data_IF_228331343756
#
_entry.id   IF_228331343756
#
_cell.length_a   1.000
_cell.length_b   1.000
_cell.length_c   1.000
_cell.angle_alpha   90.00
_cell.angle_beta   90.00
_cell.angle_gamma   90.00
#
_symmetry.space_group_name_H-M   'P 1'
#
loop_
_entity.id
_entity.type
_entity.pdbx_description
1 polymer ?
#
# COMPACT_ATOMS: atom_id res chain seq x y z
N UNK A 1 10.66 16.75 20.26
CA UNK A 1 10.03 16.42 21.49
C UNK A 1 9.91 17.52 22.31
N UNK A 2 8.48 17.89 23.05
CA UNK A 2 8.17 18.93 23.50
C UNK A 2 7.75 18.40 25.38
N UNK A 3 8.01 19.41 26.05
CA UNK A 3 7.19 19.42 27.54
C UNK A 3 6.13 18.18 27.54
N UNK A 4 6.13 17.74 28.57
CA UNK A 4 4.76 16.96 28.65
C UNK A 4 3.56 17.96 29.00
N UNK A 5 2.24 17.92 27.73
CA UNK A 5 1.39 18.85 27.78
C UNK A 5 0.06 18.40 27.78
N UNK A 6 -0.92 18.47 28.20
CA UNK A 6 -2.48 18.11 27.85
C UNK A 6 -2.79 18.46 26.72
N UNK A 7 -3.51 17.78 25.96
CA UNK A 7 -4.40 18.75 24.52
C UNK A 7 -5.76 17.29 24.20
N UNK A 8 -6.73 18.39 24.33
CA UNK A 8 -7.98 17.33 24.37
C UNK A 8 -7.84 16.03 25.05
N UNK A 9 -7.63 15.98 26.53
CA UNK A 9 -7.63 14.94 27.09
C UNK A 9 -6.37 13.96 27.31
N UNK A 10 -5.54 13.77 26.11
CA UNK A 10 -4.33 13.39 26.16
C UNK A 10 -2.35 13.99 25.97
N UNK A 11 -1.78 13.33 26.68
CA UNK A 11 -1.02 14.06 27.44
C UNK A 11 0.40 13.68 26.11
N UNK A 12 0.83 14.81 25.45
CA UNK A 12 1.33 15.10 24.38
C UNK A 12 2.77 15.14 24.37
N UNK A 13 3.94 14.25 24.12
CA UNK A 13 5.12 14.51 23.91
C UNK A 13 5.75 14.83 22.67
N UNK A 14 5.26 14.42 22.05
CA UNK A 14 6.13 14.60 20.48
C UNK A 14 4.75 14.87 19.68
N UNK A 15 5.16 15.55 18.79
CA UNK A 15 4.28 16.37 17.68
C UNK A 15 4.86 16.41 16.48
N UNK A 16 4.76 15.99 15.00
CA UNK A 16 5.35 16.48 13.80
C UNK A 16 5.55 17.90 13.50
N UNK A 17 6.94 17.66 12.59
CA UNK A 17 7.58 19.22 12.04
C UNK A 17 7.37 19.04 10.78
N UNK A 18 7.22 17.93 10.51
CA UNK A 18 6.94 17.50 8.53
C UNK A 18 8.35 18.01 7.82
N UNK A 19 8.80 18.40 7.49
CA UNK A 19 10.57 19.04 6.96
C UNK A 19 11.21 20.19 7.38
N UNK A 20 12.36 20.10 6.89
CA UNK A 20 12.90 21.19 7.54
C UNK A 20 12.54 22.73 7.01
N UNK A 21 11.16 22.81 5.74
CA UNK A 21 10.86 24.32 5.14
C UNK A 21 9.96 24.40 6.24
N UNK A 22 9.06 23.71 6.32
CA UNK A 22 8.01 23.87 7.59
C UNK A 22 8.95 24.33 8.96
N UNK A 23 9.50 24.27 9.16
CA UNK A 23 10.03 24.53 10.34
C UNK A 23 10.95 26.20 10.20
N UNK A 24 11.69 26.19 9.20
CA UNK A 24 11.92 27.74 8.60
C UNK A 24 10.96 28.43 8.40
N UNK A 25 9.70 28.14 7.65
CA UNK A 25 8.99 29.20 7.41
C UNK A 25 8.10 29.38 8.86
N UNK A 26 7.83 28.76 9.57
CA UNK A 26 7.61 28.81 10.91
C UNK A 26 8.16 29.49 11.90
N UNK A 27 9.72 29.79 11.29
CA UNK A 27 11.16 30.01 12.42
C UNK A 27 10.48 29.23 14.07
N UNK A 28 10.75 28.00 13.94
CA UNK A 28 10.38 27.46 15.03
C UNK A 28 12.20 27.19 15.26
N UNK A 29 12.54 27.22 16.63
CA UNK A 29 13.53 27.28 16.98
C UNK A 29 13.59 26.43 18.64
N UNK A 30 14.64 25.60 18.93
CA UNK A 30 14.94 24.49 20.26
C UNK A 30 14.67 25.34 21.61
N UNK A 31 14.00 24.97 22.50
CA UNK A 31 13.39 25.93 23.34
C UNK A 31 12.35 27.16 23.08
N UNK A 32 11.74 27.41 21.85
CA UNK A 32 10.11 27.61 22.10
C UNK A 32 9.55 27.04 22.62
N UNK A 33 8.89 27.94 23.25
CA UNK A 33 7.46 27.82 23.59
C UNK A 33 6.51 27.62 22.09
N UNK A 34 5.66 26.96 22.00
CA UNK A 34 4.60 26.62 20.61
C UNK A 34 3.10 26.42 20.91
N UNK A 35 2.27 26.79 20.30
CA UNK A 35 0.98 26.56 20.17
C UNK A 35 0.68 24.53 19.52
N UNK A 36 0.08 24.11 20.37
CA UNK A 36 0.06 22.94 19.53
C UNK A 36 -1.48 22.28 19.47
N UNK A 37 -1.97 22.14 18.45
CA UNK A 37 -3.04 21.49 17.79
C UNK A 37 -3.39 20.08 17.47
N UNK A 38 -4.36 19.38 17.56
CA UNK A 38 -4.69 18.18 17.58
C UNK A 38 -5.61 18.03 15.99
N UNK A 39 -4.72 17.67 14.69
CA UNK A 39 -5.71 17.07 13.47
C UNK A 39 -7.19 16.14 14.58
N UNK A 40 -7.88 16.37 13.58
CA UNK A 40 -9.04 15.35 13.77
C UNK A 40 -9.41 14.89 15.04
N UNK A 41 -8.68 15.90 16.83
CA UNK A 41 -8.81 15.29 17.54
C UNK A 41 -7.94 13.99 17.77
N UNK A 42 -7.12 13.61 17.08
CA UNK A 42 -5.62 12.68 16.99
C UNK A 42 -4.52 12.92 17.06
N UNK A 43 -4.11 13.51 15.84
CA UNK A 43 -2.58 14.00 15.49
C UNK A 43 -2.07 15.03 16.08
N UNK A 44 -1.49 15.18 16.67
CA UNK A 44 -0.87 16.77 17.79
C UNK A 44 0.17 16.89 16.55
N UNK A 45 0.08 18.33 16.20
CA UNK A 45 1.24 19.23 15.21
C UNK A 45 1.25 20.83 15.84
N UNK A 46 2.39 21.03 15.26
CA UNK A 46 2.76 22.52 15.90
C UNK A 46 2.40 23.51 14.76
N UNK A 47 1.43 24.40 15.36
CA UNK A 47 1.16 25.30 14.66
C UNK A 47 1.73 27.19 13.94
N UNK A 48 2.33 27.35 15.21
CA UNK A 48 3.47 28.13 15.40
C UNK A 48 4.46 28.54 17.06
N UNK A 49 6.03 29.06 16.87
CA UNK A 49 6.08 29.93 18.01
C UNK A 49 5.22 30.99 18.37
N UNK A 50 5.55 30.76 19.88
CA UNK A 50 5.04 32.14 20.77
C UNK A 50 6.65 33.37 20.76
N UNK A 51 6.78 33.91 20.14
CA UNK A 51 8.04 34.36 19.60
C UNK A 51 8.47 35.52 20.83
N UNK A 52 6.96 36.56 21.15
CA UNK A 52 7.14 37.27 22.41
C UNK A 52 7.52 36.39 23.71
N UNK A 53 7.75 34.98 24.04
CA UNK A 53 8.61 34.39 24.86
C UNK A 53 9.68 34.02 25.09
N UNK A 54 10.37 34.43 23.86
CA UNK A 54 12.42 34.22 23.19
C UNK A 54 12.40 35.41 24.58
N UNK A 55 13.82 34.69 25.19
CA UNK A 55 14.29 35.08 25.89
C UNK A 55 15.96 35.08 26.00
N UNK A 56 16.14 34.47 24.38
CA UNK A 56 17.71 34.44 23.64
C UNK A 56 18.37 33.59 23.98
N UNK A 57 18.01 32.71 24.46
CA UNK A 57 18.73 30.91 24.72
C UNK A 57 18.24 30.01 23.91
N UNK A 58 17.29 30.15 22.89
CA UNK A 58 16.62 29.87 22.38
C UNK A 58 17.64 29.10 20.48
N UNK A 59 17.75 28.03 20.09
CA UNK A 59 18.96 27.21 19.06
C UNK A 59 18.33 27.43 17.68
N UNK A 60 18.55 27.78 17.01
CA UNK A 60 18.26 27.86 15.47
C UNK A 60 18.32 26.39 15.14
N UNK A 61 17.43 25.72 14.37
CA UNK A 61 17.01 24.77 13.98
C UNK A 61 18.11 24.45 12.82
N UNK A 62 19.10 23.29 12.74
CA UNK A 62 20.01 22.71 11.77
C UNK A 62 19.42 21.48 11.38
N UNK A 63 19.26 21.37 10.22
CA UNK A 63 19.33 20.11 9.84
C UNK A 63 20.13 19.18 9.37
N UNK A 64 20.69 17.66 10.05
CA UNK A 64 21.69 17.37 10.06
C UNK A 64 21.76 16.71 8.50
N UNK A 65 23.31 16.35 8.59
CA UNK A 65 23.92 16.50 7.31
C UNK A 65 24.25 15.01 6.96
N UNK A 66 24.04 14.10 7.99
CA UNK A 66 24.11 12.47 8.00
C UNK A 66 23.41 11.54 8.74
N UNK A 67 22.84 10.74 8.33
CA UNK A 67 21.95 9.42 8.99
C UNK A 67 22.19 9.25 9.98
N UNK A 68 21.53 9.64 10.96
CA UNK A 68 21.38 9.21 12.57
C UNK A 68 21.47 7.58 12.68
N UNK A 69 21.29 6.92 12.36
CA UNK A 69 21.46 5.26 12.25
C UNK A 69 22.76 4.45 11.16
N UNK A 70 22.62 5.36 10.25
CA UNK A 70 24.26 4.42 9.43
C UNK A 70 25.09 5.62 9.27
N UNK A 71 25.00 6.74 9.70
CA UNK A 71 26.36 7.57 9.17
C UNK A 71 26.20 8.34 7.66
N UNK A 72 25.33 7.73 6.41
CA UNK A 72 25.12 7.98 5.52
C UNK A 72 24.62 9.20 5.07
N UNK A 73 25.64 10.02 4.11
CA UNK A 73 25.49 11.74 3.75
C UNK A 73 23.77 11.97 3.08
N UNK A 74 23.13 12.34 3.79
CA UNK A 74 21.43 12.62 2.83
C UNK A 74 21.92 13.25 1.98
N UNK A 75 19.84 12.91 1.26
CA UNK A 75 20.36 13.75 -0.38
C UNK A 75 19.04 14.72 0.23
N UNK A 76 18.71 15.73 -0.66
CA UNK A 76 17.60 16.62 -0.10
C UNK A 76 16.90 16.37 -1.29
N UNK A 77 15.53 16.04 -1.67
CA UNK A 77 14.96 15.71 -2.74
C UNK A 77 13.40 16.20 -1.91
N UNK A 78 13.91 17.38 -3.56
CA UNK A 78 12.05 18.44 -3.10
C UNK A 78 12.40 18.98 -1.78
N UNK A 79 11.34 19.31 -0.45
CA UNK A 79 11.61 19.57 0.17
C UNK A 79 12.10 18.51 1.52
N UNK A 80 12.06 17.20 1.50
CA UNK A 80 12.61 16.21 2.33
C UNK A 80 13.87 15.69 2.27
N UNK A 81 14.69 15.21 3.51
CA UNK A 81 15.82 14.75 3.54
C UNK A 81 15.75 13.00 3.44
N UNK A 82 16.79 12.44 2.56
CA UNK A 82 16.47 10.69 2.80
C UNK A 82 17.89 10.10 2.69
N UNK A 83 17.56 8.92 3.50
CA UNK A 83 19.23 8.36 3.41
C UNK A 83 18.67 7.30 2.19
N UNK A 84 19.84 7.58 1.14
CA UNK A 84 19.63 6.55 -0.17
C UNK A 84 20.16 5.37 0.43
N UNK A 85 21.38 5.10 1.22
CA UNK A 85 21.93 3.79 1.30
C UNK A 85 20.68 2.67 1.85
N UNK A 86 20.86 1.62 0.67
CA UNK A 86 19.89 0.63 1.03
C UNK A 86 20.07 -0.48 2.11
N UNK A 87 21.05 -0.18 2.76
CA UNK A 87 21.93 -1.08 3.49
C UNK A 87 21.51 -0.47 5.40
N UNK A 88 21.10 0.25 5.37
CA UNK A 88 20.86 1.58 6.16
C UNK A 88 19.96 0.63 7.36
N UNK A 89 19.72 0.16 8.65
CA UNK A 89 19.23 -0.64 9.53
C UNK A 89 17.85 -0.16 9.76
N UNK A 90 17.46 1.25 9.23
CA UNK A 90 16.42 1.99 10.07
C UNK A 90 15.34 1.33 8.82
N UNK A 91 16.00 1.53 7.17
CA UNK A 91 15.61 1.65 6.36
C UNK A 91 15.29 -0.06 5.94
N UNK A 92 16.14 -1.59 6.44
CA UNK A 92 15.87 -2.33 6.58
C UNK A 92 14.32 -2.95 7.61
N UNK A 93 14.62 -2.65 8.79
CA UNK A 93 13.61 -2.38 10.01
C UNK A 93 12.16 -1.89 9.21
N UNK A 94 12.26 -0.83 8.41
CA UNK A 94 10.67 -0.65 8.32
C UNK A 94 10.32 -1.38 6.99
N UNK A 95 11.43 -2.45 6.03
CA UNK A 95 10.87 -3.26 5.03
C UNK A 95 10.60 -4.20 5.53
N UNK A 96 10.74 -4.70 6.79
CA UNK A 96 10.48 -5.71 7.76
C UNK A 96 8.67 -5.69 7.86
N UNK A 97 8.90 -4.04 8.69
CA UNK A 97 7.46 -4.18 9.32
C UNK A 97 6.53 -3.83 8.42
N UNK A 98 6.88 -3.29 7.23
CA UNK A 98 6.21 -2.84 5.72
C UNK A 98 5.81 -4.12 5.44
N UNK A 99 6.59 -5.35 5.46
CA UNK A 99 6.26 -6.68 5.05
C UNK A 99 5.16 -7.47 5.88
N UNK A 100 5.48 -7.26 7.03
CA UNK A 100 4.63 -8.24 8.05
C UNK A 100 3.17 -7.67 8.15
N UNK A 101 3.06 -5.86 7.63
CA UNK A 101 1.77 -5.14 7.64
C UNK A 101 0.81 -5.69 7.59
N UNK A 102 -0.95 -5.35 8.29
CA UNK A 102 -1.97 -6.06 7.63
C UNK A 102 -2.10 -6.02 6.16
N UNK A 103 -1.93 -5.25 5.60
CA UNK A 103 -2.35 -4.80 4.53
C UNK A 103 -1.42 -5.85 2.96
N UNK A 104 0.35 -5.91 3.95
CA UNK A 104 0.80 -6.85 2.96
C UNK A 104 0.43 -8.21 3.44
N UNK A 105 1.94 -9.13 4.49
CA UNK A 105 1.74 -10.56 4.48
C UNK A 105 0.82 -10.85 5.57
N UNK A 106 0.14 -10.15 6.53
CA UNK A 106 -0.18 -10.18 7.33
C UNK A 106 0.10 -11.17 8.58
N UNK A 107 1.53 -10.32 9.15
CA UNK A 107 1.85 -11.43 9.99
C UNK A 107 2.17 -10.51 11.67
N UNK A 108 0.68 -11.73 12.20
CA UNK A 108 0.32 -11.29 12.96
C UNK A 108 1.54 -11.83 14.11
N UNK A 109 1.40 -10.46 15.18
CA UNK A 109 2.88 -10.41 16.04
C UNK A 109 4.39 -10.08 15.58
N UNK A 110 4.58 -9.98 14.39
CA UNK A 110 5.13 -9.29 13.68
C UNK A 110 5.29 -7.70 13.67
N UNK A 111 5.48 -7.20 14.84
CA UNK A 111 5.21 -5.47 15.17
C UNK A 111 6.50 -4.78 14.92
N UNK A 112 6.35 -3.29 14.86
CA UNK A 112 7.52 -2.46 15.24
C UNK A 112 8.18 -3.28 16.00
N UNK A 113 7.72 -2.86 17.96
CA UNK A 113 8.73 -3.07 18.37
C UNK A 113 9.44 -4.79 18.34
N UNK A 114 8.75 -5.97 17.51
CA UNK A 114 9.30 -6.99 17.51
C UNK A 114 10.46 -6.83 16.44
N UNK A 115 9.81 -6.44 15.45
CA UNK A 115 10.73 -6.40 14.31
C UNK A 115 12.59 -5.14 14.37
N UNK A 116 11.84 -4.33 15.53
CA UNK A 116 12.96 -3.40 15.84
C UNK A 116 14.05 -4.35 16.88
N UNK A 117 13.38 -5.33 17.79
CA UNK A 117 14.17 -6.13 18.90
C UNK A 117 14.54 -7.26 17.96
N UNK A 118 14.21 -8.38 17.04
CA UNK A 118 15.15 -9.28 16.61
C UNK A 118 16.37 -8.83 15.50
N UNK A 119 15.81 -7.42 14.96
CA UNK A 119 16.77 -7.11 14.36
C UNK A 119 18.34 -6.85 15.01
N UNK A 120 17.69 -6.21 16.45
CA UNK A 120 18.78 -5.49 17.61
C UNK A 120 19.58 -7.28 17.59
N UNK A 121 18.86 -8.10 17.83
CA UNK A 121 19.76 -9.63 18.52
C UNK A 121 20.24 -10.50 17.23
N UNK A 122 19.80 -9.86 15.98
CA UNK A 122 20.15 -9.98 14.74
C UNK A 122 19.44 -11.98 14.50
N UNK A 123 18.18 -12.00 14.44
CA UNK A 123 17.73 -13.10 14.30
C UNK A 123 16.89 -12.68 12.79
N UNK A 124 16.86 -11.54 12.49
CA UNK A 124 16.39 -11.11 10.97
C UNK A 124 17.02 -9.83 10.36
N UNK A 125 17.33 -10.05 9.61
CA UNK A 125 18.08 -8.73 8.66
C UNK A 125 17.55 -8.45 7.53
N UNK A 126 16.71 -9.46 6.60
CA UNK A 126 16.03 -9.47 5.48
C UNK A 126 14.72 -10.20 5.54
N UNK A 127 13.82 -9.70 4.94
CA UNK A 127 11.96 -10.35 4.74
C UNK A 127 12.19 -11.92 4.24
N UNK A 128 13.66 -12.34 3.81
CA UNK A 128 13.46 -14.34 4.00
C UNK A 128 13.34 -14.48 5.28
N UNK A 129 14.44 -14.11 6.04
CA UNK A 129 14.34 -14.17 7.35
C UNK A 129 13.44 -14.25 8.45
N UNK A 130 12.23 -13.47 7.85
CA UNK A 130 10.87 -14.23 8.77
C UNK A 130 10.55 -15.39 8.34
N UNK A 131 10.53 -16.27 7.35
CA UNK A 131 10.36 -17.28 6.98
C UNK A 131 11.16 -17.92 7.91
N UNK A 132 12.38 -17.90 8.14
CA UNK A 132 13.32 -18.62 8.90
C UNK A 132 13.48 -18.65 10.21
N UNK A 133 12.52 -17.94 10.94
CA UNK A 133 12.77 -17.25 12.63
C UNK A 133 12.57 -18.79 13.31
N UNK A 134 12.14 -19.53 12.59
CA UNK A 134 12.24 -21.12 13.83
C UNK A 134 13.37 -21.28 13.93
N UNK A 135 14.34 -21.22 13.39
CA UNK A 135 15.75 -21.56 13.33
C UNK A 135 16.12 -21.02 14.94
N UNK A 136 15.84 -19.60 15.34
CA UNK A 136 15.87 -18.83 16.36
C UNK A 136 14.91 -19.30 18.11
N UNK A 137 13.98 -20.02 17.48
CA UNK A 137 13.01 -20.78 18.32
C UNK A 137 13.54 -20.83 19.82
N UNK A 138 14.56 -20.96 19.81
CA UNK A 138 15.13 -21.15 21.25
C UNK A 138 15.90 -20.09 22.14
N UNK A 139 16.72 -19.40 20.99
CA UNK A 139 17.11 -18.19 21.86
C UNK A 139 16.27 -17.09 22.13
N UNK A 140 15.22 -17.03 21.06
CA UNK A 140 13.80 -16.25 21.35
C UNK A 140 13.47 -16.51 22.72
N UNK A 141 12.80 -17.77 23.10
CA UNK A 141 12.70 -17.99 24.46
C UNK A 141 13.43 -17.66 25.55
N UNK A 142 14.60 -17.89 25.15
CA UNK A 142 15.46 -17.02 26.38
C UNK A 142 15.60 -15.89 26.72
N UNK A 143 14.54 -14.99 25.51
CA UNK A 143 14.69 -13.35 25.67
C UNK A 143 13.36 -13.17 26.86
N UNK A 144 13.79 -12.17 28.00
CA UNK A 144 12.53 -12.20 28.77
C UNK A 144 11.75 -11.05 28.10
N UNK A 145 10.65 -11.47 28.55
CA UNK A 145 8.93 -11.32 27.85
C UNK A 145 8.51 -12.00 26.56
N UNK A 146 9.77 -13.48 26.54
CA UNK A 146 8.40 -14.05 25.14
C UNK A 146 8.70 -15.65 26.25
N UNK A 147 7.49 -15.92 25.28
CA UNK A 147 6.81 -17.47 25.68
C UNK A 147 6.75 -18.27 24.59
N UNK A 148 6.75 -19.81 24.80
CA UNK A 148 6.15 -20.39 23.80
C UNK A 148 5.33 -20.66 22.40
N UNK A 149 4.25 -19.91 23.70
CA UNK A 149 3.02 -19.96 23.04
C UNK A 149 3.30 -18.55 22.26
N UNK A 150 3.48 -17.28 22.18
CA UNK A 150 3.93 -16.25 22.13
C UNK A 150 4.77 -16.54 20.70
N UNK A 151 5.79 -17.32 20.58
CA UNK A 151 6.75 -17.20 19.64
C UNK A 151 6.09 -18.68 18.69
N UNK A 152 5.23 -19.51 18.94
CA UNK A 152 4.48 -20.83 18.53
C UNK A 152 3.46 -19.50 17.66
N UNK A 153 2.80 -18.89 18.12
CA UNK A 153 1.70 -17.91 17.38
C UNK A 153 2.53 -17.19 16.41
N UNK A 154 3.16 -16.41 16.43
CA UNK A 154 3.94 -15.76 15.37
C UNK A 154 4.54 -16.67 13.91
N UNK A 155 5.22 -18.57 14.06
CA UNK A 155 5.73 -18.96 13.38
C UNK A 155 4.49 -19.28 12.80
N UNK A 156 3.30 -19.76 13.17
CA UNK A 156 1.92 -19.92 12.81
C UNK A 156 1.56 -19.24 11.61
N UNK A 157 1.78 -17.77 12.47
CA UNK A 157 1.17 -16.35 11.49
C UNK A 157 2.16 -16.41 10.56
N UNK A 158 3.48 -17.18 10.29
CA UNK A 158 4.36 -16.68 9.42
C UNK A 158 3.90 -17.62 8.09
N UNK A 159 3.77 -19.17 8.91
CA UNK A 159 3.53 -20.33 7.46
C UNK A 159 1.83 -19.85 7.07
N UNK A 160 0.94 -19.11 8.00
CA UNK A 160 0.03 -19.28 7.17
C UNK A 160 0.06 -17.51 5.78
N UNK A 161 0.98 -16.79 6.17
CA UNK A 161 1.05 -15.86 5.29
C UNK A 161 1.18 -16.44 3.84
N UNK A 162 2.51 -17.56 3.80
CA UNK A 162 2.77 -17.69 2.29
C UNK A 162 1.74 -18.36 1.44
N UNK A 163 0.31 -18.15 2.07
CA UNK A 163 -0.68 -18.71 1.24
C UNK A 163 -1.14 -17.31 0.70
N UNK A 164 -1.04 -16.05 0.96
CA UNK A 164 -1.36 -14.92 1.11
C UNK A 164 -1.50 -15.05 -0.58
N UNK A 165 -2.25 -14.03 -1.29
CA UNK A 165 -2.64 -13.53 -2.70
C UNK A 165 -1.06 -12.70 -3.30
N UNK A 166 -1.00 -13.17 -4.28
CA UNK A 166 -0.01 -12.52 -5.30
C UNK A 166 -0.08 -10.67 -5.09
N UNK A 167 -0.70 -10.10 -4.99
CA UNK A 167 -1.16 -8.41 -4.56
C UNK A 167 -0.53 -8.00 -3.55
N UNK A 168 -0.77 -8.73 -2.17
CA UNK A 168 -0.15 -8.91 -0.60
C UNK A 168 1.29 -8.95 -0.59
N UNK A 169 2.12 -9.96 -1.39
CA UNK A 169 3.42 -10.16 -2.02
C UNK A 169 3.62 -8.86 -2.41
N UNK A 170 3.29 -8.29 -3.41
CA UNK A 170 3.59 -7.41 -4.39
C UNK A 170 3.90 -6.36 -3.33
N UNK A 171 2.71 -6.04 -2.54
CA UNK A 171 2.78 -4.49 -1.71
C UNK A 171 3.90 -4.75 -0.68
N UNK A 172 3.75 -5.87 -0.48
CA UNK A 172 5.01 -6.57 1.06
C UNK A 172 6.71 -5.62 -0.08
N UNK A 173 6.84 -6.09 -1.15
CA UNK A 173 8.17 -5.71 -1.21
C UNK A 173 8.58 -4.44 -1.26
N UNK A 174 7.70 -3.88 -1.17
CA UNK A 174 7.68 -2.25 -1.32
C UNK A 174 8.53 -1.61 -2.93
N UNK A 175 7.82 -1.93 -3.82
CA UNK A 175 8.60 -1.42 -4.88
C UNK A 175 8.22 0.25 -4.85
N UNK A 176 8.90 1.01 -5.43
CA UNK A 176 8.60 2.39 -5.55
C UNK A 176 7.59 2.70 -6.48
N UNK A 177 6.84 3.75 -6.12
CA UNK A 177 5.85 3.94 -6.86
C UNK A 177 4.33 2.25 -6.69
N UNK A 178 4.72 1.85 -6.67
CA UNK A 178 3.85 0.70 -5.93
C UNK A 178 3.13 0.80 -4.54
N UNK A 179 2.09 0.94 -4.71
CA UNK A 179 0.83 1.23 -3.59
C UNK A 179 0.73 -0.28 -3.38
N UNK A 180 -0.83 -0.40 -2.91
CA UNK A 180 -1.77 -1.12 -2.35
C UNK A 180 -2.56 -1.72 -3.63
N UNK A 181 -2.85 0.23 -4.00
CA UNK A 181 -4.03 -0.42 -5.45
C UNK A 181 -3.22 -0.88 -6.47
N UNK A 182 -2.16 -0.62 -6.61
CA UNK A 182 -1.08 -0.93 -7.78
C UNK A 182 -0.73 -2.49 -7.84
N UNK A 183 -0.33 -2.84 -6.99
CA UNK A 183 0.05 -4.38 -6.38
C UNK A 183 -1.22 -5.35 -7.08
N UNK A 184 -2.59 -4.60 -6.68
CA UNK A 184 -3.90 -5.34 -6.98
C UNK A 184 -3.57 -5.42 -8.66
N UNK A 185 -3.35 -4.12 -9.48
CA UNK A 185 -3.87 -4.12 -10.74
C UNK A 185 -2.71 -4.84 -11.03
N UNK A 186 -1.62 -5.32 -10.57
CA UNK A 186 -0.64 -5.78 -11.23
C UNK A 186 -0.44 -7.13 -11.24
N UNK A 187 -1.31 -7.95 -9.64
CA UNK A 187 -1.22 -9.18 -10.00
C UNK A 187 -2.43 -9.67 -10.59
N UNK A 188 -3.56 -9.03 -10.41
CA UNK A 188 -4.82 -9.11 -11.87
C UNK A 188 -4.44 -8.96 -12.99
N UNK A 189 -3.34 -8.38 -13.50
CA UNK A 189 -3.23 -8.46 -15.49
C UNK A 189 -1.87 -9.47 -15.64
N UNK A 190 -1.01 -9.47 -14.25
CA UNK A 190 -0.01 -10.62 -14.77
C UNK A 190 -0.47 -12.05 -13.88
N UNK A 191 -1.18 -12.41 -13.26
CA UNK A 191 -1.66 -13.48 -12.73
C UNK A 191 -0.53 -14.50 -11.56
N UNK A 192 0.64 -14.19 -12.07
CA UNK A 192 1.88 -14.76 -11.15
C UNK A 192 3.13 -13.92 -11.59
N UNK A 193 3.88 -13.72 -10.42
CA UNK A 193 5.41 -13.00 -10.35
C UNK A 193 6.40 -13.18 -11.75
N UNK A 194 6.32 -14.50 -12.29
CA UNK A 194 7.33 -14.59 -13.04
C UNK A 194 7.00 -13.95 -14.40
N UNK A 195 5.68 -14.17 -14.82
CA UNK A 195 5.37 -13.10 -15.84
C UNK A 195 5.34 -11.17 -15.90
N UNK A 196 5.54 -10.81 -14.40
CA UNK A 196 5.58 -10.00 -14.37
C UNK A 196 6.79 -9.18 -14.40
N UNK A 197 7.72 -10.32 -13.89
CA UNK A 197 9.39 -9.98 -13.94
C UNK A 197 10.05 -9.73 -15.14
N UNK A 198 9.18 -10.49 -15.84
CA UNK A 198 9.59 -10.94 -17.71
C UNK A 198 8.87 -9.22 -18.14
N UNK A 199 8.03 -8.26 -17.71
CA UNK A 199 7.43 -7.58 -18.44
C UNK A 199 8.11 -6.71 -18.87
N UNK A 200 8.01 -5.89 -20.22
CA UNK A 200 8.48 -4.98 -20.64
C UNK A 200 8.06 -3.44 -20.18
N UNK A 201 8.93 -2.61 -20.30
CA UNK A 201 8.38 -0.85 -19.70
C UNK A 201 6.71 -0.75 -20.86
N UNK A 202 6.75 -1.14 -22.53
CA UNK A 202 5.99 -0.81 -22.77
C UNK A 202 4.76 -1.41 -22.54
N UNK A 203 4.49 -3.15 -21.86
CA UNK A 203 3.74 -3.48 -22.16
C UNK A 203 3.12 -3.01 -20.18
N UNK A 204 3.92 -2.66 -19.66
CA UNK A 204 3.50 -1.95 -18.17
C UNK A 204 2.51 -0.92 -18.62
N UNK A 205 3.34 0.08 -19.40
CA UNK A 205 2.64 1.30 -19.39
C UNK A 205 0.77 1.14 -20.30
N UNK A 206 0.96 -0.04 -21.05
CA UNK A 206 -0.46 -0.62 -21.59
C UNK A 206 -1.40 -0.68 -20.36
N UNK A 207 -0.54 -0.64 -19.34
CA UNK A 207 -2.23 -0.86 -18.18
C UNK A 207 -2.74 0.47 -17.48
N UNK A 208 -4.01 0.77 -17.62
CA UNK A 208 -4.95 1.99 -17.03
C UNK A 208 -4.01 1.86 -15.72
N UNK A 209 -3.95 2.86 -15.58
CA UNK A 209 -3.44 3.61 -13.79
C UNK A 209 -1.68 3.82 -13.85
N UNK A 210 -1.06 3.23 -14.55
CA UNK A 210 0.63 2.89 -15.01
C UNK A 210 1.09 3.97 -15.61
N UNK A 211 1.93 4.74 -14.44
CA UNK A 211 2.57 5.94 -15.55
C UNK A 211 3.73 5.51 -16.10
N UNK A 212 4.54 6.23 -16.83
CA UNK A 212 5.96 5.79 -17.03
C UNK A 212 7.28 5.96 -16.23
N UNK A 213 6.76 6.40 -14.94
CA UNK A 213 7.79 7.06 -13.82
C UNK A 213 7.42 5.63 -12.64
N UNK A 214 5.82 4.63 -13.09
CA UNK A 214 5.70 3.64 -12.22
C UNK A 214 6.45 2.55 -13.14
N UNK A 215 6.10 2.20 -14.35
CA UNK A 215 6.47 1.33 -15.24
C UNK A 215 8.43 1.11 -15.08
N UNK A 216 8.76 2.30 -15.29
CA UNK A 216 10.34 2.24 -14.80
C UNK A 216 10.49 2.08 -13.80
N UNK A 217 10.15 2.24 -12.77
CA UNK A 217 10.67 1.66 -11.20
C UNK A 217 10.43 0.31 -10.81
N UNK A 218 9.14 0.12 -11.84
CA UNK A 218 8.66 -1.75 -11.72
C UNK A 218 9.81 -2.25 -12.35
N UNK A 219 10.28 -2.11 -13.72
CA UNK A 219 11.04 -2.22 -14.62
C UNK A 219 12.11 -2.52 -13.78
N UNK A 220 13.27 -1.57 -13.40
CA UNK A 220 14.24 -1.45 -12.78
C UNK A 220 14.63 -2.37 -11.46
N UNK A 221 13.40 -2.34 -10.79
CA UNK A 221 12.92 -3.01 -9.31
C UNK A 221 13.12 -4.92 -9.42
N UNK A 222 12.57 -5.34 -10.73
CA UNK A 222 12.80 -6.77 -11.00
C UNK A 222 13.84 -6.95 -12.15
N UNK A 223 14.98 -6.06 -12.51
CA UNK A 223 15.85 -5.91 -13.54
C UNK A 223 17.78 -5.67 -12.25
N UNK A 224 17.14 -5.51 -10.53
CA UNK A 224 18.29 -5.43 -10.03
C UNK A 224 18.09 -6.81 -9.70
N UNK A 225 19.22 -7.39 -9.89
CA UNK A 225 20.24 -8.75 -9.53
C UNK A 225 19.80 -9.16 -7.76
N UNK A 226 19.75 -8.13 -6.92
CA UNK A 226 19.33 -8.82 -5.54
C UNK A 226 17.69 -8.60 -4.88
N UNK A 227 17.23 -8.19 -5.41
CA UNK A 227 15.68 -8.05 -6.07
C UNK A 227 15.31 -9.46 -6.46
N UNK A 228 16.14 -10.32 -7.68
CA UNK A 228 15.97 -11.26 -8.19
C UNK A 228 16.23 -12.63 -7.42
N UNK A 229 17.09 -12.45 -6.87
CA UNK A 229 17.69 -13.10 -5.75
C UNK A 229 16.83 -13.23 -4.70
N UNK A 230 16.34 -12.31 -4.22
CA UNK A 230 14.87 -12.00 -3.28
C UNK A 230 13.90 -12.63 -3.54
N UNK A 231 13.56 -12.52 -4.55
CA UNK A 231 12.42 -13.38 -4.90
C UNK A 231 12.26 -14.69 -4.90
N UNK A 232 13.78 -15.15 -5.61
CA UNK A 232 13.94 -16.70 -6.29
C UNK A 232 14.11 -17.61 -4.69
N UNK A 233 14.34 -16.73 -3.54
CA UNK A 233 14.94 -16.76 -2.28
C UNK A 233 13.52 -16.94 -1.25
N UNK A 234 12.44 -16.05 -1.59
CA UNK A 234 11.23 -15.94 -0.98
C UNK A 234 10.19 -17.55 -2.01
N UNK A 235 10.47 -18.06 -3.26
CA UNK A 235 9.75 -18.85 -3.47
C UNK A 235 10.70 -20.28 -3.22
N UNK A 236 11.86 -20.13 -2.80
CA UNK A 236 12.28 -21.66 -2.20
C UNK A 236 11.73 -21.79 -1.06
N UNK A 237 11.10 -20.56 -0.06
CA UNK A 237 10.41 -20.55 1.29
C UNK A 237 9.33 -21.20 1.26
N UNK A 238 8.13 -21.43 -0.25
CA UNK A 238 7.44 -21.99 -0.53
C UNK A 238 6.26 -20.75 -0.08
N UNK A 239 6.46 -19.19 -0.45
CA UNK A 239 5.76 -18.20 -0.77
C UNK A 239 4.74 -18.76 -1.71
N UNK A 240 3.14 -18.50 -2.22
CA UNK A 240 2.40 -18.17 -3.19
C UNK A 240 3.26 -16.76 -4.43
N UNK A 241 3.50 -17.67 -5.37
CA UNK A 241 3.54 -16.43 -6.59
C UNK A 241 2.39 -15.96 -7.09
N UNK A 242 0.91 -16.51 -6.89
CA UNK A 242 0.45 -16.46 -7.84
C UNK A 242 -1.08 -15.47 -7.44
N UNK A 243 -1.54 -14.51 -7.79
CA UNK A 243 -2.63 -14.33 -7.40
C UNK A 243 -4.04 -14.65 -7.41
N UNK A 244 -4.48 -15.34 -6.28
CA UNK A 244 -5.90 -16.06 -5.97
C UNK A 244 -7.45 -15.32 -6.02
N UNK A 245 -7.02 -14.22 -6.54
CA UNK A 245 -8.18 -13.73 -6.86
C UNK A 245 -8.87 -14.02 -8.20
N UNK A 246 -9.93 -13.19 -9.44
CA UNK A 246 -10.14 -13.36 -9.96
C UNK A 246 -9.30 -12.54 -10.82
N UNK A 247 -8.68 -13.31 -11.77
CA UNK A 247 -7.73 -12.65 -12.74
C UNK A 247 -8.73 -12.31 -14.02
N UNK A 248 -8.03 -11.66 -15.29
CA UNK A 248 -8.75 -10.74 -15.88
C UNK A 248 -9.09 -11.97 -16.91
N UNK A 249 -9.83 -12.60 -16.75
CA UNK A 249 -10.77 -13.66 -17.70
C UNK A 249 -11.39 -13.36 -19.05
N UNK A 250 -10.52 -12.88 -19.99
CA UNK A 250 -11.04 -13.44 -21.63
C UNK A 250 -10.73 -11.68 -21.75
N UNK A 251 -9.88 -11.01 -22.76
CA UNK A 251 -9.83 -9.78 -23.16
C UNK A 251 -11.23 -9.62 -24.36
N UNK A 252 -11.69 -11.13 -24.81
CA UNK A 252 -12.37 -10.89 -25.75
C UNK A 252 -13.84 -10.87 -25.10
N UNK A 253 -14.26 -10.40 -23.81
CA UNK A 253 -15.58 -10.41 -23.15
C UNK A 253 -15.56 -9.02 -23.06
N UNK A 254 -17.09 -8.94 -23.13
CA UNK A 254 -18.21 -7.95 -23.89
C UNK A 254 -17.45 -6.52 -22.92
N UNK A 255 -17.17 -6.70 -21.90
CA UNK A 255 -17.28 -6.06 -20.97
C UNK A 255 -16.41 -5.27 -20.58
N UNK A 256 -15.00 -5.90 -21.53
CA UNK A 256 -13.63 -5.60 -21.04
C UNK A 256 -12.96 -4.37 -21.76
N UNK A 257 -12.65 -3.11 -20.94
CA UNK A 257 -12.21 -2.26 -20.85
C UNK A 257 -13.71 -0.57 -20.82
N UNK A 258 -14.54 -1.64 -20.81
CA UNK A 258 -15.78 -0.81 -20.65
C UNK A 258 -16.11 -0.07 -19.28
N UNK A 259 -16.24 1.51 -19.77
CA UNK A 259 -16.56 2.35 -18.68
C UNK A 259 -18.40 2.00 -18.43
N UNK A 260 -18.81 1.40 -16.86
CA UNK A 260 -19.90 0.96 -16.90
C UNK A 260 -20.12 2.00 -15.75
N UNK A 261 -21.97 2.48 -15.63
CA UNK A 261 -22.53 2.90 -14.30
C UNK A 261 -23.85 1.99 -14.13
N UNK A 262 -23.71 1.89 -12.89
CA UNK A 262 -24.97 1.11 -12.80
C UNK A 262 -25.94 2.20 -11.69
N UNK A 263 -26.94 1.92 -12.41
CA UNK A 263 -28.22 2.61 -11.70
C UNK A 263 -29.77 2.36 -11.19
N UNK A 264 -30.34 2.47 -10.46
CA UNK A 264 -31.40 2.01 -10.23
C UNK A 264 -31.09 0.48 -9.47
N UNK A 265 -31.98 -0.24 -8.76
CA UNK A 265 -32.36 -1.24 -7.91
C UNK A 265 -32.27 -2.85 -9.23
N UNK A 266 -31.23 -3.23 -8.49
CA UNK A 266 -30.94 -4.68 -9.42
C UNK A 266 -31.62 -5.91 -8.47
N UNK A 267 -32.37 -6.51 -9.15
CA UNK A 267 -33.36 -7.64 -8.64
C UNK A 267 -32.51 -9.13 -8.62
N UNK A 268 -31.61 -9.24 -9.39
CA UNK A 268 -30.76 -10.38 -9.26
C UNK A 268 -29.51 -10.59 -8.21
N UNK A 269 -28.99 -9.25 -8.60
CA UNK A 269 -27.72 -9.07 -7.95
C UNK A 269 -27.65 -7.12 -6.86
N UNK A 270 -26.75 -7.53 -5.86
CA UNK A 270 -26.74 -6.72 -5.25
C UNK A 270 -26.06 -5.23 -5.93
N UNK A 271 -25.91 -4.26 -5.65
CA UNK A 271 -25.14 -3.15 -6.25
C UNK A 271 -23.46 -3.03 -6.17
N UNK A 272 -23.26 -3.70 -5.35
CA UNK A 272 -21.76 -3.78 -4.86
C UNK A 272 -20.91 -5.55 -5.61
N UNK A 273 -22.04 -6.65 -5.66
CA UNK A 273 -21.80 -7.95 -6.47
C UNK A 273 -21.74 -7.57 -7.71
N UNK A 274 -22.34 -7.05 -8.35
CA UNK A 274 -22.75 -6.51 -9.44
C UNK A 274 -21.16 -5.62 -10.14
N UNK A 275 -20.87 -4.81 -9.34
CA UNK A 275 -19.84 -3.65 -9.44
C UNK A 275 -18.56 -4.70 -9.61
N UNK A 276 -18.22 -5.44 -8.45
CA UNK A 276 -16.98 -6.55 -7.84
C UNK A 276 -17.20 -8.06 -9.74
N UNK A 277 -18.48 -7.97 -9.63
CA UNK A 277 -18.61 -8.95 -11.25
C UNK A 277 -18.12 -8.16 -12.14
N UNK A 278 -18.75 -7.29 -12.39
CA UNK A 278 -17.91 -6.18 -14.02
C UNK A 278 -16.51 -5.83 -13.96
N UNK A 279 -16.43 -5.76 -12.75
CA UNK A 279 -14.46 -5.05 -12.57
C UNK A 279 -14.28 -6.49 -13.06
N UNK A 280 -14.51 -7.81 -12.07
CA UNK A 280 -13.90 -9.19 -12.91
C UNK A 280 -13.44 -9.30 -14.31
N UNK A 281 -14.78 -8.44 -14.94
CA UNK A 281 -14.66 -8.96 -16.37
C UNK A 281 -13.69 -7.72 -16.96
N UNK A 282 -13.20 -7.16 -16.13
CA UNK A 282 -12.10 -5.77 -16.29
C UNK A 282 -13.10 -4.60 -17.45
N UNK A 283 -14.06 -4.60 -16.69
CA UNK A 283 -14.59 -2.86 -16.97
C UNK A 283 -14.56 -2.22 -15.87
N UNK A 284 -14.25 -0.49 -15.81
CA UNK A 284 -14.22 -0.01 -15.46
C UNK A 284 -14.99 0.54 -14.79
N UNK A 285 -16.20 0.38 -13.41
CA UNK A 285 -17.45 0.92 -12.82
C UNK A 285 -16.77 2.33 -12.44
N UNK A 286 -17.97 3.34 -12.56
CA UNK A 286 -18.22 4.49 -11.98
C UNK A 286 -19.68 4.54 -11.48
N UNK A 287 -19.62 5.71 -10.55
CA UNK A 287 -20.67 6.14 -9.93
C UNK A 287 -21.49 7.40 -10.31
N UNK A 288 -20.74 8.21 -11.72
CA UNK A 288 -21.17 9.12 -12.36
C UNK A 288 -21.37 9.05 -13.76
N UNK A 289 -22.39 9.54 -14.27
CA UNK A 289 -22.60 8.89 -15.83
C UNK A 289 -21.94 10.45 -16.21
N UNK A 290 -20.73 10.29 -17.55
CA UNK A 290 -20.37 11.20 -18.04
C UNK A 290 -20.66 11.16 -19.64
N UNK A 291 -19.81 11.52 -20.30
CA UNK A 291 -19.49 11.46 -21.93
C UNK A 291 -18.93 10.51 -22.18
N UNK A 292 -17.90 10.40 -21.46
CA UNK A 292 -16.70 9.01 -21.62
C UNK A 292 -17.12 7.85 -21.45
N UNK A 293 -18.59 7.71 -20.97
CA UNK A 293 -19.21 6.37 -20.18
C UNK A 293 -19.63 5.84 -21.34
N UNK A 294 -19.16 3.99 -21.54
CA UNK A 294 -19.96 3.28 -22.60
C UNK A 294 -20.99 2.86 -22.36
N UNK A 295 -21.42 2.07 -21.08
CA UNK A 295 -22.91 1.71 -20.70
C UNK A 295 -23.40 1.93 -19.85
N UNK A 296 -24.51 2.50 -19.29
CA UNK A 296 -25.09 2.57 -18.03
C UNK A 296 -26.71 1.49 -17.75
N UNK A 297 -26.06 0.64 -17.15
CA UNK A 297 -26.75 -1.24 -16.71
C UNK A 297 -27.59 -0.01 -15.77
N UNK A 298 -29.10 -0.48 -16.35
CA UNK A 298 -30.26 -0.22 -15.08
C UNK A 298 -31.29 -1.10 -14.60
N UNK A 299 -31.17 -1.04 -13.17
CA UNK A 299 -32.89 -1.89 -12.87
C UNK A 299 -34.01 -0.71 -13.05
N UNK A 300 -34.60 -1.58 -11.97
CA UNK A 300 -36.06 -1.10 -11.52
C UNK A 300 -35.35 0.51 -10.62
N UNK A 301 -36.50 1.75 -11.16
CA UNK A 301 -36.47 2.96 -10.09
C UNK A 301 -34.99 3.59 -10.98
N UNK A 302 -34.39 3.68 -12.07
CA UNK A 302 -32.95 3.94 -12.67
C UNK A 302 -33.24 5.67 -12.17
N UNK A 303 -34.01 6.32 -12.17
CA UNK A 303 -33.69 7.82 -11.99
C UNK A 303 -33.27 8.97 -12.66
N UNK A 304 -32.72 9.67 -12.30
CA UNK A 304 -31.85 10.36 -12.97
C UNK A 304 -30.64 10.29 -13.85
N UNK A 305 -29.99 9.51 -13.29
CA UNK A 305 -28.71 8.76 -14.38
C UNK A 305 -28.97 8.40 -15.55
N UNK A 306 -30.07 7.71 -15.70
CA UNK A 306 -30.43 7.02 -17.00
C UNK A 306 -31.18 8.22 -17.86
N UNK A 307 -31.66 9.49 -17.74
CA UNK A 307 -32.00 10.60 -18.35
C UNK A 307 -31.00 11.18 -18.64
N UNK A 308 -29.78 11.41 -17.94
CA UNK A 308 -28.61 11.82 -18.04
C UNK A 308 -27.74 10.69 -19.36
N UNK A 309 -27.59 9.69 -18.81
CA UNK A 309 -27.46 8.72 -20.10
C UNK A 309 -28.18 9.15 -21.73
N UNK A 310 -29.49 9.35 -21.70
CA UNK A 310 -30.23 9.17 -22.81
C UNK A 310 -29.70 10.48 -23.70
N UNK A 311 -29.32 11.88 -22.62
CA UNK A 311 -29.15 12.89 -23.00
C UNK A 311 -27.36 13.03 -23.53
N UNK A 312 -26.62 12.03 -22.81
CA UNK A 312 -25.15 12.09 -23.81
C UNK A 312 -24.95 11.12 -24.82
N UNK A 313 -25.84 10.27 -25.35
CA UNK A 313 -26.14 9.06 -26.18
C UNK A 313 -25.42 8.30 -25.68
N UNK A 314 -25.80 8.09 -24.59
CA UNK A 314 -24.66 6.89 -24.01
C UNK A 314 -25.33 5.31 -23.89
N UNK A 315 -24.64 4.33 -24.69
CA UNK A 315 -25.32 3.10 -24.25
C UNK A 315 -26.46 2.75 -23.34
N UNK A 316 -27.63 2.39 -23.31
CA UNK A 316 -28.04 2.36 -22.04
C UNK A 316 -28.84 0.41 -21.71
N UNK A 317 -28.17 -0.41 -21.20
CA UNK A 317 -28.75 -1.48 -20.91
C UNK A 317 -29.56 -1.78 -19.56
N UNK A 318 -30.53 -2.68 -19.82
CA UNK A 318 -31.44 -3.29 -18.64
C UNK A 318 -30.85 -4.42 -17.83
N UNK A 319 -31.46 -4.73 -16.92
CA UNK A 319 -30.77 -5.51 -16.21
C UNK A 319 -31.40 -7.28 -16.60
N UNK A 320 -31.61 -7.55 -17.91
CA UNK A 320 -32.53 -8.88 -18.32
C UNK A 320 -31.15 -8.84 -19.70
N UNK A 321 -30.65 -8.08 -20.06
CA UNK A 321 -29.76 -7.57 -21.10
C UNK A 321 -28.74 -8.03 -20.60
N UNK A 322 -28.42 -7.52 -19.59
CA UNK A 322 -27.12 -7.79 -18.73
C UNK A 322 -26.83 -9.06 -18.12
N UNK A 323 -27.61 -9.51 -17.63
CA UNK A 323 -27.85 -11.06 -17.60
C UNK A 323 -27.75 -12.16 -18.49
N UNK A 324 -28.13 -11.85 -19.91
CA UNK A 324 -27.59 -12.79 -21.04
C UNK A 324 -26.73 -12.55 -21.85
N UNK A 325 -25.99 -10.91 -21.40
CA UNK A 325 -24.85 -11.00 -21.75
C UNK A 325 -23.79 -11.81 -20.90
N UNK A 326 -23.77 -11.34 -19.78
CA UNK A 326 -23.59 -12.25 -19.07
C UNK A 326 -23.14 -13.96 -19.21
N UNK A 327 -24.52 -14.59 -19.37
CA UNK A 327 -24.41 -16.03 -19.42
C UNK A 327 -24.11 -16.52 -21.17
N UNK A 328 -23.96 -15.58 -22.08
CA UNK A 328 -23.23 -15.77 -23.34
C UNK A 328 -21.66 -16.05 -23.21
N UNK A 329 -21.32 -15.13 -22.63
CA UNK A 329 -19.60 -14.78 -21.96
C UNK A 329 -19.34 -15.85 -21.47
N UNK A 330 -19.89 -16.85 -20.14
CA UNK A 330 -19.80 -17.93 -19.67
C UNK A 330 -19.86 -19.08 -20.57
N UNK A 331 -20.41 -19.08 -21.47
CA UNK A 331 -21.06 -20.14 -22.94
C UNK A 331 -19.63 -19.92 -23.31
N UNK A 332 -18.96 -19.46 -23.93
CA UNK A 332 -17.66 -18.90 -24.87
C UNK A 332 -16.64 -18.96 -24.62
N UNK A 333 -16.35 -19.26 -22.87
CA UNK A 333 -15.20 -19.07 -21.77
C UNK A 333 -15.12 -20.59 -21.71
N UNK A 334 -15.87 -22.15 -22.13
CA UNK A 334 -16.09 -23.47 -22.00
C UNK A 334 -15.03 -24.11 -23.22
#
# INVERSE_FOLDING_TARGET
VLEPVRVAGSLVQRATLHNEDFIKEKDLMIGDYVILRKAGDIIPEVVCAIKSRRDGSQKPFKMIENCPDCGSKLVKVEAMHFCLNKNCPSRMIESLIHFASKDAMDIDGIGDKVCEQFFAEKFMRSIPDIYRLYRFKGDIIAIDGWSNKSIDSILDAIENSKKNSLERLLFGLGIKEVGQKMSKVLAKFYGNIDKLMSASIEELNKISDIGEVCSLSIYNYFHDENNINLINDLKSLGLNMNYLGQTIIDENNYFYNKKIVLTGTLNKYGRKEATELLENLGAHVSSSVSKVTDIVIYGDEAGSKLDKARKFGVYTMNEEEFLNKLEEQNEESK
#
